data_IF_070503916416
#
_entry.id   IF_070503916416
#
_cell.length_a   1.000
_cell.length_b   1.000
_cell.length_c   1.000
_cell.angle_alpha   90.00
_cell.angle_beta   90.00
_cell.angle_gamma   90.00
#
_symmetry.space_group_name_H-M   'P 1'
#
loop_
_entity.id
_entity.type
_entity.pdbx_description
1 polymer ?
#
# COMPACT_ATOMS: atom_id res chain seq x y z
N UNK A 1 -23.46 27.43 38.73
CA UNK A 1 -24.01 26.86 39.33
C UNK A 1 -23.37 25.35 39.68
N UNK A 2 -23.47 24.68 40.90
CA UNK A 2 -22.55 23.95 40.97
C UNK A 2 -22.83 22.57 40.79
N UNK A 3 -22.15 21.93 39.89
CA UNK A 3 -22.30 20.70 38.90
C UNK A 3 -22.62 19.75 39.96
N UNK A 4 -23.96 19.20 40.16
CA UNK A 4 -25.03 18.23 40.65
C UNK A 4 -23.98 16.63 41.21
N UNK A 5 -23.59 16.41 41.94
CA UNK A 5 -23.24 14.99 42.41
C UNK A 5 -23.57 13.87 41.27
N UNK A 6 -24.84 13.85 41.23
CA UNK A 6 -25.28 12.43 40.66
C UNK A 6 -25.30 13.08 38.97
N UNK A 7 -24.37 14.47 38.59
CA UNK A 7 -24.06 14.45 37.00
C UNK A 7 -22.57 13.78 37.10
N UNK A 8 -22.16 14.03 37.95
CA UNK A 8 -20.35 13.54 37.96
C UNK A 8 -20.13 12.01 38.45
N UNK A 9 -21.05 11.38 38.81
CA UNK A 9 -20.87 10.05 38.67
C UNK A 9 -22.07 8.80 37.89
N UNK A 10 -22.95 9.53 37.64
CA UNK A 10 -23.43 8.60 36.12
C UNK A 10 -23.13 9.12 34.65
N UNK A 11 -22.47 10.31 34.99
CA UNK A 11 -21.79 10.52 33.31
C UNK A 11 -20.52 10.16 32.74
N UNK A 12 -19.81 9.91 33.83
CA UNK A 12 -18.19 9.55 33.60
C UNK A 12 -18.24 8.59 33.02
N UNK A 13 -18.77 7.58 34.62
CA UNK A 13 -18.58 5.69 34.16
C UNK A 13 -19.50 5.57 33.27
N UNK A 14 -20.65 5.60 32.87
CA UNK A 14 -21.41 5.06 31.83
C UNK A 14 -20.70 5.42 30.50
N UNK A 15 -20.16 6.85 30.30
CA UNK A 15 -19.79 7.20 29.49
C UNK A 15 -18.45 6.16 28.67
N UNK A 16 -17.42 6.40 30.02
CA UNK A 16 -16.52 5.26 30.29
C UNK A 16 -16.59 4.15 29.56
N UNK A 17 -17.72 3.35 30.13
CA UNK A 17 -17.83 2.16 29.86
C UNK A 17 -18.86 2.10 28.04
N UNK A 18 -19.27 2.83 27.56
CA UNK A 18 -19.50 3.12 26.13
C UNK A 18 -18.24 3.00 25.57
N UNK A 19 -17.21 4.24 25.52
CA UNK A 19 -16.51 3.94 24.81
C UNK A 19 -15.70 2.55 24.72
N UNK A 20 -15.27 2.51 26.06
CA UNK A 20 -14.56 1.12 25.93
C UNK A 20 -15.34 -0.03 25.37
N UNK A 21 -16.70 0.00 25.47
CA UNK A 21 -17.29 -0.77 24.79
C UNK A 21 -17.27 -0.79 23.16
N UNK A 22 -17.15 0.35 22.51
CA UNK A 22 -16.97 1.10 21.16
C UNK A 22 -15.58 0.66 20.62
N UNK A 23 -14.45 0.84 21.51
CA UNK A 23 -12.80 0.43 21.25
C UNK A 23 -12.96 -0.98 21.24
N UNK A 24 -13.44 -1.76 21.75
CA UNK A 24 -13.52 -3.15 21.82
C UNK A 24 -14.18 -3.84 20.88
N UNK A 25 -15.35 -3.20 20.47
CA UNK A 25 -16.09 -3.43 19.32
C UNK A 25 -14.91 -3.08 17.78
N UNK A 26 -14.60 -1.95 17.53
CA UNK A 26 -13.43 -1.43 16.73
C UNK A 26 -12.28 -2.33 16.62
N UNK A 27 -11.78 -2.66 17.65
CA UNK A 27 -10.52 -3.34 17.86
C UNK A 27 -11.41 -5.48 17.41
N UNK A 28 -11.74 -5.75 17.71
CA UNK A 28 -12.73 -6.62 17.04
C UNK A 28 -12.52 -7.06 15.77
N UNK A 29 -13.72 -5.81 15.22
CA UNK A 29 -13.18 -5.52 13.73
C UNK A 29 -12.55 -5.38 12.90
N UNK A 30 -11.39 -4.97 13.28
CA UNK A 30 -9.95 -4.69 13.14
C UNK A 30 -9.22 -6.11 12.97
N UNK A 31 -9.42 -6.82 13.57
CA UNK A 31 -8.87 -7.79 13.92
C UNK A 31 -9.49 -9.20 12.69
N UNK A 32 -10.84 -9.07 12.82
CA UNK A 32 -11.16 -9.68 11.79
C UNK A 32 -11.33 -9.49 10.01
N UNK A 33 -11.26 -7.94 10.02
CA UNK A 33 -10.65 -7.09 8.66
C UNK A 33 -8.95 -7.71 8.41
N UNK A 34 -8.17 -7.89 9.30
CA UNK A 34 -6.89 -8.08 8.82
C UNK A 34 -6.38 -9.99 9.17
N UNK A 35 -7.09 -10.75 10.12
CA UNK A 35 -7.47 -11.67 9.08
C UNK A 35 -8.34 -12.52 8.32
N UNK A 36 -8.89 -11.78 7.45
CA UNK A 36 -9.52 -11.63 6.14
C UNK A 36 -8.14 -11.22 5.01
N UNK A 37 -7.74 -10.59 5.15
CA UNK A 37 -6.88 -9.77 4.36
C UNK A 37 -5.71 -11.01 4.59
N UNK A 38 -5.31 -11.26 5.65
CA UNK A 38 -4.06 -12.70 5.31
C UNK A 38 -4.54 -13.73 4.87
N UNK A 39 -6.11 -13.97 4.39
CA UNK A 39 -6.52 -15.07 3.81
C UNK A 39 -6.37 -14.60 2.42
N UNK A 40 -6.89 -13.75 1.92
CA UNK A 40 -6.94 -13.37 0.71
C UNK A 40 -5.55 -13.09 0.24
N UNK A 41 -4.38 -12.97 1.05
CA UNK A 41 -3.15 -12.68 0.50
C UNK A 41 -2.67 -14.17 0.28
N UNK A 42 -2.82 -15.28 1.29
CA UNK A 42 -1.97 -16.47 0.80
C UNK A 42 -3.35 -17.15 -0.42
N UNK A 43 -4.30 -17.06 -0.49
CA UNK A 43 -4.71 -17.74 -1.60
C UNK A 43 -4.22 -16.84 -3.11
N UNK A 44 -3.75 -15.37 -3.08
CA UNK A 44 -3.65 -14.75 -3.93
C UNK A 44 -2.04 -15.24 -4.14
N UNK A 45 -1.13 -15.79 -3.58
CA UNK A 45 0.02 -16.28 -3.48
C UNK A 45 0.50 -17.81 -4.00
N UNK A 46 -0.65 -18.26 -3.42
CA UNK A 46 -1.01 -19.61 -4.48
C UNK A 46 -1.55 -19.54 -5.72
N UNK A 47 -2.31 -18.48 -6.26
CA UNK A 47 -2.52 -18.05 -7.58
C UNK A 47 -1.32 -18.04 -8.33
N UNK A 48 -0.29 -16.58 -7.73
CA UNK A 48 0.78 -16.33 -8.49
C UNK A 48 1.76 -17.47 -8.61
N UNK A 49 1.66 -18.59 -8.02
CA UNK A 49 2.50 -19.95 -7.59
C UNK A 49 2.47 -20.51 -9.27
N UNK A 50 0.58 -21.16 -8.75
CA UNK A 50 0.40 -21.84 -10.39
C UNK A 50 0.45 -20.98 -11.84
N UNK A 51 0.45 -19.71 -11.54
CA UNK A 51 0.41 -18.75 -12.73
C UNK A 51 1.65 -18.89 -13.36
N UNK A 52 2.88 -18.49 -12.16
CA UNK A 52 4.10 -18.93 -12.80
C UNK A 52 4.64 -20.55 -13.45
N UNK A 53 3.94 -21.52 -12.81
CA UNK A 53 4.21 -23.01 -13.16
C UNK A 53 3.78 -22.80 -14.96
N UNK A 54 1.99 -22.27 -15.11
CA UNK A 54 1.66 -22.66 -16.16
C UNK A 54 2.56 -21.51 -17.24
N UNK A 55 2.86 -20.20 -16.50
CA UNK A 55 4.27 -19.34 -17.67
C UNK A 55 5.36 -20.21 -18.28
N UNK A 56 5.80 -20.69 -16.98
CA UNK A 56 7.12 -21.60 -17.63
C UNK A 56 6.58 -22.22 -18.78
N UNK A 57 5.71 -23.79 -18.40
CA UNK A 57 5.42 -24.58 -18.80
C UNK A 57 4.98 -24.23 -20.60
N UNK A 58 4.44 -23.03 -20.34
CA UNK A 58 4.21 -22.12 -22.09
C UNK A 58 5.07 -21.63 -22.59
N UNK A 59 6.60 -21.52 -21.97
CA UNK A 59 7.88 -20.88 -22.24
C UNK A 59 8.32 -22.08 -22.64
N UNK A 60 8.06 -23.73 -22.79
CA UNK A 60 8.91 -24.67 -22.71
C UNK A 60 8.21 -25.11 -23.81
N UNK A 61 6.90 -25.05 -24.39
CA UNK A 61 6.06 -25.36 -25.10
C UNK A 61 6.53 -24.41 -26.59
N UNK A 62 6.39 -23.28 -26.10
CA UNK A 62 6.75 -22.27 -27.48
C UNK A 62 8.29 -22.80 -27.78
N UNK A 63 9.24 -22.65 -27.38
CA UNK A 63 10.34 -23.44 -27.37
C UNK A 63 10.88 -24.52 -27.75
N UNK A 64 9.80 -25.38 -27.44
CA UNK A 64 10.12 -26.66 -28.62
C UNK A 64 9.12 -26.49 -30.47
N UNK A 65 8.43 -25.79 -29.97
CA UNK A 65 7.68 -25.68 -31.70
C UNK A 65 8.34 -24.63 -32.02
N UNK A 66 9.16 -23.33 -31.53
CA UNK A 66 10.22 -22.30 -32.34
C UNK A 66 11.49 -23.52 -32.94
N UNK A 67 12.12 -24.25 -32.14
CA UNK A 67 13.27 -25.15 -32.70
C UNK A 67 12.04 -26.47 -34.11
N UNK A 68 11.16 -27.07 -33.77
CA UNK A 68 10.37 -27.76 -34.56
C UNK A 68 10.57 -26.99 -36.12
N UNK A 69 9.58 -25.95 -35.67
CA UNK A 69 9.57 -24.81 -36.94
C UNK A 69 11.18 -24.22 -37.67
N UNK A 70 11.87 -24.51 -36.61
CA UNK A 70 13.49 -23.59 -37.36
C UNK A 70 14.03 -25.43 -37.88
N UNK A 71 13.95 -26.60 -37.59
CA UNK A 71 14.54 -27.61 -37.91
C UNK A 71 13.87 -28.21 -39.42
N UNK A 72 12.22 -27.94 -39.42
CA UNK A 72 11.61 -28.04 -40.81
C UNK A 72 12.14 -26.85 -42.11
N UNK A 73 12.94 -26.03 -41.12
CA UNK A 73 13.36 -24.70 -42.57
C UNK A 73 11.97 -23.76 -42.70
N UNK A 74 10.98 -24.09 -42.39
CA UNK A 74 9.92 -23.22 -42.49
C UNK A 74 9.66 -21.62 -41.62
N UNK A 75 11.24 -21.28 -40.80
CA UNK A 75 11.40 -20.30 -40.00
C UNK A 75 12.88 -20.31 -39.80
N UNK A 76 12.84 -18.95 -40.63
CA UNK A 76 14.66 -18.38 -40.46
C UNK A 76 15.10 -17.68 -38.55
N UNK A 77 15.70 -18.42 -37.91
CA UNK A 77 15.99 -17.86 -36.26
C UNK A 77 16.30 -16.44 -36.54
N UNK A 78 17.11 -16.10 -37.27
CA UNK A 78 17.44 -15.05 -37.67
C UNK A 78 16.25 -13.48 -37.69
N UNK A 79 15.44 -13.64 -38.51
CA UNK A 79 13.94 -13.05 -38.48
C UNK A 79 12.95 -13.21 -37.49
N UNK A 80 13.49 -14.49 -36.52
CA UNK A 80 12.54 -14.56 -35.45
C UNK A 80 13.12 -13.67 -34.54
N UNK A 81 14.53 -13.46 -34.44
CA UNK A 81 15.10 -12.74 -33.13
C UNK A 81 15.07 -11.30 -33.46
N UNK A 82 15.09 -10.92 -34.66
CA UNK A 82 14.72 -9.25 -34.59
C UNK A 82 13.56 -8.92 -35.11
N UNK A 83 12.13 -10.33 -35.00
CA UNK A 83 10.77 -9.43 -35.06
C UNK A 83 10.79 -9.67 -33.12
N UNK A 84 11.59 -10.55 -32.35
CA UNK A 84 10.91 -10.34 -30.83
C UNK A 84 11.66 -9.36 -30.33
N UNK A 85 13.17 -9.29 -30.65
CA UNK A 85 13.82 -7.90 -30.32
C UNK A 85 13.30 -6.23 -30.60
N UNK A 86 12.27 -6.32 -31.73
CA UNK A 86 11.38 -4.97 -32.30
C UNK A 86 10.11 -4.86 -31.25
N UNK A 87 9.48 -6.24 -31.16
CA UNK A 87 8.43 -6.12 -30.17
C UNK A 87 8.55 -6.38 -28.44
N UNK A 88 9.94 -6.37 -28.22
CA UNK A 88 10.40 -6.23 -26.77
C UNK A 88 10.63 -4.27 -26.71
N UNK A 89 11.59 -4.17 -27.31
CA UNK A 89 11.74 -2.61 -27.28
C UNK A 89 10.23 -1.67 -27.93
N UNK A 90 9.53 -2.05 -28.33
CA UNK A 90 8.20 -1.53 -28.52
C UNK A 90 6.94 -1.81 -27.16
N UNK A 91 6.97 -2.83 -26.33
CA UNK A 91 6.63 -2.66 -25.56
C UNK A 91 7.49 -2.46 -23.94
N UNK A 92 8.68 -2.17 -24.17
CA UNK A 92 9.68 -1.48 -23.05
C UNK A 92 9.07 0.12 -23.00
N UNK A 93 9.04 0.73 -24.34
CA UNK A 93 8.76 2.13 -24.75
C UNK A 93 7.29 2.18 -24.27
N UNK A 94 6.55 1.62 -24.77
CA UNK A 94 5.08 1.51 -24.22
C UNK A 94 4.71 1.65 -22.41
N UNK A 95 5.36 0.68 -21.99
CA UNK A 95 6.36 0.49 -20.49
C UNK A 95 6.45 1.64 -19.48
N UNK A 96 7.58 2.52 -20.51
CA UNK A 96 8.24 4.06 -19.94
C UNK A 96 6.98 5.11 -19.99
N UNK A 97 6.50 4.46 -21.23
CA UNK A 97 5.40 5.85 -21.51
C UNK A 97 3.91 5.75 -20.34
N UNK A 98 3.95 4.67 -19.64
CA UNK A 98 3.01 3.80 -19.23
C UNK A 98 3.63 4.49 -17.48
N UNK A 99 4.66 4.31 -17.44
CA UNK A 99 4.57 4.71 -15.78
C UNK A 99 5.16 6.39 -16.03
N UNK A 100 5.48 7.17 -16.99
CA UNK A 100 5.23 8.62 -16.99
C UNK A 100 4.35 9.58 -17.02
N UNK A 101 3.00 8.37 -17.58
CA UNK A 101 1.64 8.87 -16.96
C UNK A 101 1.19 8.64 -15.79
N UNK A 102 1.83 8.06 -14.69
CA UNK A 102 1.53 7.41 -13.45
C UNK A 102 1.91 8.43 -12.75
N UNK A 103 3.38 8.51 -13.16
CA UNK A 103 3.98 9.70 -11.94
C UNK A 103 3.73 11.42 -12.62
N UNK A 104 3.36 11.24 -13.43
CA UNK A 104 2.51 12.97 -13.59
C UNK A 104 1.16 13.01 -12.73
N UNK A 105 0.32 12.10 -12.77
CA UNK A 105 -1.22 11.88 -12.08
C UNK A 105 -0.61 11.50 -10.63
N UNK A 106 0.62 11.36 -9.98
CA UNK A 106 0.79 11.15 -8.54
C UNK A 106 1.28 12.93 -8.50
N UNK A 107 0.29 13.50 -8.44
CA UNK A 107 0.34 15.03 -7.95
C UNK A 107 0.40 14.74 -6.76
N UNK A 108 1.34 15.42 -5.60
CA UNK A 108 1.88 15.76 -4.09
C UNK A 108 0.29 15.31 -3.56
N UNK A 109 0.57 14.29 -2.92
CA UNK A 109 -0.58 13.99 -1.26
C UNK A 109 -0.29 15.46 -0.81
N UNK A 110 -1.64 15.78 -0.17
CA UNK A 110 -1.58 16.84 0.20
C UNK A 110 -0.90 16.28 1.79
N UNK A 111 -0.01 16.89 2.50
CA UNK A 111 1.04 17.15 3.41
C UNK A 111 0.39 16.98 4.87
N UNK A 112 -0.26 15.71 4.53
CA UNK A 112 -1.05 14.94 6.38
C UNK A 112 -0.95 15.99 6.98
N UNK A 113 -1.54 16.68 8.05
CA UNK A 113 -1.26 17.81 9.38
C UNK A 113 -0.30 16.93 10.00
N UNK A 114 0.49 16.84 11.13
CA UNK A 114 1.09 16.31 11.59
C UNK A 114 1.02 16.36 13.68
N UNK A 115 0.26 15.59 14.21
CA UNK A 115 -0.04 16.39 15.16
C UNK A 115 1.56 16.63 16.05
N UNK A 116 1.92 16.86 16.60
CA UNK A 116 2.99 16.98 17.75
C UNK A 116 2.84 16.24 19.23
N UNK A 117 3.58 15.74 19.34
CA UNK A 117 3.71 14.92 20.67
C UNK A 117 3.52 15.16 21.90
N UNK A 118 4.18 16.74 21.97
CA UNK A 118 4.49 17.91 23.01
C UNK A 118 3.09 18.15 23.15
N UNK A 119 2.57 18.94 22.37
CA UNK A 119 1.79 20.19 22.24
C UNK A 119 0.02 19.15 21.86
N UNK A 120 0.05 18.40 21.36
CA UNK A 120 -0.90 17.36 20.62
C UNK A 120 -1.43 18.68 19.35
N UNK A 121 -0.99 19.40 18.91
CA UNK A 121 -1.59 20.28 18.00
C UNK A 121 -1.29 19.61 16.58
N UNK A 122 -2.61 19.99 15.89
CA UNK A 122 -2.07 19.27 14.60
C UNK A 122 -1.00 21.06 13.80
N UNK A 123 -0.12 20.96 13.17
CA UNK A 123 0.59 21.49 12.70
C UNK A 123 1.70 20.97 10.83
N UNK A 124 1.74 22.14 10.20
CA UNK A 124 2.53 21.61 9.05
C UNK A 124 3.82 20.80 8.63
N UNK A 125 3.93 19.85 8.23
CA UNK A 125 4.86 19.03 8.60
C UNK A 125 6.22 19.69 8.67
N UNK A 126 6.28 21.07 7.76
CA UNK A 126 7.39 22.15 7.63
C UNK A 126 7.93 22.63 8.71
N UNK A 127 7.24 22.33 10.34
CA UNK A 127 7.32 23.23 11.41
C UNK A 127 7.77 21.82 12.65
N UNK A 128 7.67 20.53 12.15
CA UNK A 128 7.95 19.50 13.21
C UNK A 128 9.23 19.27 12.56
N UNK A 129 10.45 18.65 13.62
CA UNK A 129 11.35 17.82 13.76
C UNK A 129 11.13 16.20 14.87
N UNK A 130 11.87 15.16 13.44
CA UNK A 130 11.00 13.96 14.06
C UNK A 130 12.88 13.92 14.99
N UNK A 131 12.77 13.60 16.62
CA UNK A 131 13.16 13.19 17.67
C UNK A 131 13.14 11.25 17.90
N UNK A 132 14.07 11.59 18.49
CA UNK A 132 13.73 9.66 18.82
C UNK A 132 12.27 9.23 20.11
N UNK A 133 11.74 10.52 20.33
CA UNK A 133 10.65 10.54 21.18
C UNK A 133 9.28 10.91 20.55
N UNK A 134 9.37 10.75 18.49
CA UNK A 134 8.52 10.91 17.91
C UNK A 134 8.39 12.79 17.33
N UNK A 135 7.85 12.89 16.26
CA UNK A 135 7.88 14.18 15.87
C UNK A 135 7.30 15.57 16.83
N UNK A 136 8.29 16.26 17.14
CA UNK A 136 7.96 17.53 17.94
C UNK A 136 7.90 18.95 17.01
N UNK A 137 7.38 19.42 17.22
CA UNK A 137 7.19 20.69 17.03
C UNK A 137 8.23 21.78 17.47
N UNK A 138 8.95 22.66 16.69
CA UNK A 138 9.60 23.83 17.01
C UNK A 138 9.46 24.94 17.58
N UNK A 139 10.33 25.73 18.28
CA UNK A 139 10.47 26.13 19.86
C UNK A 139 9.33 27.12 19.92
N UNK A 140 7.84 27.15 19.48
CA UNK A 140 7.04 27.98 19.63
C UNK A 140 5.83 27.24 20.58
N UNK A 141 6.79 25.77 21.09
CA UNK A 141 5.56 25.02 21.95
C UNK A 141 6.04 25.65 23.22
N UNK A 142 6.27 26.93 23.96
CA UNK A 142 6.56 27.27 25.23
C UNK A 142 5.26 28.52 25.53
N UNK A 143 4.52 28.33 25.01
CA UNK A 143 3.38 29.63 25.22
C UNK A 143 2.08 28.36 25.53
N UNK A 144 2.09 27.77 26.93
CA UNK A 144 0.56 27.49 27.57
C UNK A 144 0.82 27.11 28.83
N UNK A 145 1.70 27.99 29.87
CA UNK A 145 1.12 27.60 31.70
C UNK A 145 -0.27 28.31 31.85
#
# INVERSE_FOLDING_TARGET
MPASFFEMFFDNDYKQRSDINDAYAEAANARFATSLAMSNLEQLGKQLLVQRDEIRDLTVAVSVLVKMLAESGALDDKVLRYRVEAELEERIEAAKAAQVRQSVAAAPAELADVTCSKCLQRRDPGQTVMTGNGVVCDPSCEALR
#
